data_IF_974534901686
#
_entry.id   IF_974534901686
#
_cell.length_a   1.000
_cell.length_b   1.000
_cell.length_c   1.000
_cell.angle_alpha   90.00
_cell.angle_beta   90.00
_cell.angle_gamma   90.00
#
_symmetry.space_group_name_H-M   'P 1'
#
loop_
_entity.id
_entity.type
_entity.pdbx_description
1 polymer ?
#
# COMPACT_ATOMS: atom_id res chain seq x y z
N UNK A 1 -37.89 29.44 -33.40
CA UNK A 1 -37.52 30.90 -32.32
C UNK A 1 -36.11 30.17 -31.78
N UNK A 2 -35.37 30.01 -31.65
CA UNK A 2 -34.20 29.22 -30.64
C UNK A 2 -34.17 30.34 -30.03
N UNK A 3 -33.91 29.48 -28.67
CA UNK A 3 -33.31 30.09 -27.47
C UNK A 3 -31.73 29.81 -26.98
N UNK A 4 -31.06 30.74 -27.87
CA UNK A 4 -29.39 30.70 -27.38
C UNK A 4 -29.26 30.51 -25.91
N UNK A 5 -28.60 29.33 -25.71
CA UNK A 5 -27.79 28.86 -24.32
C UNK A 5 -26.44 29.58 -24.51
N UNK A 6 -26.66 30.49 -23.66
CA UNK A 6 -25.04 31.42 -23.28
C UNK A 6 -24.37 30.01 -22.80
N UNK A 7 -23.30 29.80 -23.97
CA UNK A 7 -22.01 28.62 -23.72
C UNK A 7 -21.04 29.61 -22.99
N UNK A 8 -21.29 29.97 -21.63
CA UNK A 8 -19.64 30.75 -21.04
C UNK A 8 -18.50 29.52 -20.59
N UNK A 9 -17.88 30.27 -21.43
CA UNK A 9 -16.56 29.24 -21.31
C UNK A 9 -15.98 29.20 -20.11
N UNK A 10 -16.38 27.86 -18.99
CA UNK A 10 -15.76 27.69 -17.63
C UNK A 10 -13.89 28.18 -17.70
N UNK A 11 -14.15 29.31 -16.73
CA UNK A 11 -12.61 29.86 -17.39
C UNK A 11 -11.50 29.27 -15.77
N UNK A 12 -11.24 28.00 -16.15
CA UNK A 12 -10.08 27.31 -15.64
C UNK A 12 -9.71 26.21 -16.10
N UNK A 13 -8.89 26.74 -16.93
CA UNK A 13 -7.72 25.61 -17.09
C UNK A 13 -6.42 25.23 -16.12
N UNK A 14 -7.31 24.63 -15.47
CA UNK A 14 -7.10 23.64 -14.25
C UNK A 14 -5.90 22.63 -14.82
N UNK A 15 -4.25 22.60 -14.92
CA UNK A 15 -3.22 21.56 -15.10
C UNK A 15 -3.80 20.17 -14.39
N UNK A 16 -3.92 18.95 -15.04
CA UNK A 16 -4.35 18.03 -14.97
C UNK A 16 -3.50 17.67 -13.41
N UNK A 17 -3.80 16.93 -12.48
CA UNK A 17 -2.86 16.51 -11.43
C UNK A 17 -2.12 15.60 -11.56
N UNK A 18 -0.48 15.28 -11.19
CA UNK A 18 -0.08 14.49 -11.44
C UNK A 18 -0.58 13.30 -11.41
N UNK A 19 -0.31 12.02 -11.66
CA UNK A 19 -0.53 10.63 -11.47
C UNK A 19 0.16 10.23 -10.02
N UNK A 20 -0.50 9.18 -9.12
CA UNK A 20 0.17 8.63 -8.20
C UNK A 20 1.32 8.12 -8.54
N UNK A 21 2.18 7.92 -7.77
CA UNK A 21 2.76 6.59 -7.96
C UNK A 21 3.47 6.13 -6.35
N UNK A 22 2.63 5.16 -6.19
CA UNK A 22 2.82 4.37 -4.43
C UNK A 22 4.16 3.45 -4.45
N UNK A 23 5.08 3.08 -5.40
CA UNK A 23 6.06 2.59 -5.40
C UNK A 23 7.33 3.62 -4.81
N UNK A 24 7.44 4.92 -5.93
CA UNK A 24 8.18 5.72 -5.62
C UNK A 24 7.62 6.77 -4.26
N UNK A 25 6.94 6.46 -3.90
CA UNK A 25 6.26 7.58 -2.51
C UNK A 25 6.96 6.25 -1.45
N UNK A 26 7.12 5.14 -1.22
CA UNK A 26 7.26 4.13 0.09
C UNK A 26 9.28 4.25 -0.30
N UNK A 27 9.88 4.73 -1.50
CA UNK A 27 10.77 4.68 -1.15
C UNK A 27 11.61 5.69 -1.03
N UNK A 28 11.18 6.83 -1.44
CA UNK A 28 11.58 8.37 -0.76
C UNK A 28 11.07 8.23 0.27
N UNK A 29 9.57 7.97 1.46
CA UNK A 29 9.86 7.98 2.31
C UNK A 29 10.89 7.27 3.28
N UNK A 30 10.57 6.18 2.98
CA UNK A 30 11.18 5.38 3.69
C UNK A 30 13.33 5.86 4.09
N UNK A 31 13.68 5.77 2.59
CA UNK A 31 15.03 6.45 2.83
C UNK A 31 15.43 7.75 3.07
N UNK A 32 14.41 8.78 3.15
CA UNK A 32 14.36 9.76 3.96
C UNK A 32 14.52 9.80 5.19
N UNK A 33 13.46 9.01 6.04
CA UNK A 33 13.81 8.34 7.15
C UNK A 33 14.70 8.28 7.75
N UNK A 34 15.20 7.40 6.95
CA UNK A 34 16.51 6.00 6.91
C UNK A 34 18.05 6.94 7.21
N UNK A 35 17.86 8.35 6.40
CA UNK A 35 18.77 9.33 6.40
C UNK A 35 18.75 10.14 7.64
N UNK A 36 17.88 10.55 8.06
CA UNK A 36 17.59 11.72 9.40
C UNK A 36 17.21 10.99 10.88
N UNK A 37 17.36 9.70 10.59
CA UNK A 37 17.70 8.82 11.43
C UNK A 37 19.17 8.34 11.88
N UNK A 38 19.45 9.01 13.36
CA UNK A 38 20.99 8.15 13.85
C UNK A 38 20.90 7.09 14.20
N UNK A 39 20.05 6.13 14.03
CA UNK A 39 19.49 4.89 14.77
C UNK A 39 19.82 3.96 13.86
N UNK A 40 20.53 2.44 13.51
CA UNK A 40 20.95 1.58 12.57
C UNK A 40 19.81 0.90 12.53
N UNK A 41 18.29 0.67 13.12
CA UNK A 41 17.29 0.32 12.80
C UNK A 41 16.25 1.00 12.34
N UNK A 42 14.97 0.02 11.28
CA UNK A 42 14.09 0.91 10.59
C UNK A 42 13.47 1.35 11.77
N UNK A 43 12.89 3.01 10.96
CA UNK A 43 11.65 3.47 11.28
C UNK A 43 10.24 2.65 11.47
N UNK A 44 9.80 1.41 12.53
CA UNK A 44 8.68 0.90 11.99
C UNK A 44 7.25 1.69 12.20
N UNK A 45 7.59 2.90 12.47
CA UNK A 45 5.86 3.67 12.89
C UNK A 45 5.38 4.39 11.61
N UNK A 46 6.64 4.47 10.47
CA UNK A 46 6.88 5.09 9.14
C UNK A 46 6.40 3.75 8.53
N UNK A 47 6.80 2.93 8.56
CA UNK A 47 6.76 1.77 7.90
C UNK A 47 5.26 1.28 7.77
N UNK A 48 4.65 1.37 9.35
CA UNK A 48 3.40 1.30 9.23
C UNK A 48 2.22 2.44 8.86
N UNK A 49 2.77 3.84 8.61
CA UNK A 49 2.16 4.78 8.23
C UNK A 49 2.01 4.01 6.89
N UNK A 50 3.15 4.11 6.13
CA UNK A 50 2.94 3.67 4.69
C UNK A 50 2.03 2.18 4.09
N UNK A 51 2.28 1.12 5.07
CA UNK A 51 1.56 0.04 5.12
C UNK A 51 0.02 0.58 4.92
N UNK A 52 -0.45 1.29 5.65
CA UNK A 52 -2.18 1.63 6.06
C UNK A 52 -2.50 2.40 4.61
N UNK A 53 -1.39 3.01 4.30
CA UNK A 53 -1.78 3.85 2.99
C UNK A 53 -2.38 2.79 1.65
N UNK A 54 -1.56 1.44 1.48
CA UNK A 54 -2.08 1.00 0.09
C UNK A 54 -3.08 0.46 -0.16
N UNK A 55 -4.15 0.74 0.58
CA UNK A 55 -5.66 0.26 0.34
C UNK A 55 -6.11 1.77 -0.31
N UNK A 56 -5.65 2.90 0.00
CA UNK A 56 -5.98 4.13 -0.95
C UNK A 56 -5.26 4.43 -2.04
N UNK A 57 -3.98 4.22 -1.60
CA UNK A 57 -3.05 4.16 -3.25
C UNK A 57 -3.25 3.23 -4.36
N UNK A 58 -3.88 1.88 -3.93
CA UNK A 58 -4.28 1.07 -4.62
C UNK A 58 -6.04 1.66 -5.22
N UNK A 59 -6.59 2.63 -5.09
CA UNK A 59 -7.60 3.33 -5.62
C UNK A 59 -7.38 4.43 -5.99
N UNK A 60 -6.61 5.50 -5.79
CA UNK A 60 -5.65 6.45 -6.28
C UNK A 60 -4.65 6.11 -7.83
N UNK A 61 -4.10 4.93 -7.28
CA UNK A 61 -3.03 4.87 -8.92
C UNK A 61 -3.82 4.12 -9.51
N UNK A 62 -4.83 3.33 -9.32
CA UNK A 62 -5.42 2.45 -10.85
C UNK A 62 -6.39 3.89 -11.64
N UNK A 63 -6.74 4.68 -10.36
CA UNK A 63 -7.81 5.81 -11.32
C UNK A 63 -7.18 7.17 -11.90
N UNK A 64 -5.82 7.44 -11.61
CA UNK A 64 -5.36 8.24 -11.82
C UNK A 64 -3.80 8.17 -13.01
N UNK A 65 -3.66 6.92 -12.61
CA UNK A 65 -2.78 6.43 -13.54
C UNK A 65 -3.46 5.09 -14.28
N UNK A 66 -4.25 4.82 -15.00
CA UNK A 66 -4.79 3.70 -15.72
C UNK A 66 -3.28 2.72 -16.63
N UNK A 67 -2.27 2.98 -17.03
CA UNK A 67 -1.40 2.71 -17.74
C UNK A 67 -0.46 1.70 -17.02
N UNK A 68 -0.04 2.36 -15.87
CA UNK A 68 0.67 2.30 -14.82
C UNK A 68 1.02 2.18 -13.40
N UNK A 69 -0.64 2.51 -12.66
CA UNK A 69 -0.46 2.37 -11.64
C UNK A 69 -0.85 1.04 -10.85
N UNK A 70 -1.51 0.02 -11.23
CA UNK A 70 -1.44 -1.31 -10.62
C UNK A 70 0.09 -1.60 -10.69
N UNK A 71 1.12 -1.33 -11.43
CA UNK A 71 2.83 -1.57 -11.47
C UNK A 71 3.22 -0.87 -10.52
N UNK A 72 3.10 0.09 -10.06
CA UNK A 72 3.59 1.08 -9.09
C UNK A 72 2.97 0.74 -7.66
N UNK A 73 1.73 0.72 -7.40
CA UNK A 73 0.83 -0.11 -6.39
C UNK A 73 1.70 -1.27 -6.09
N UNK A 74 1.67 -2.29 -6.89
CA UNK A 74 2.51 -3.69 -6.68
C UNK A 74 4.27 -3.37 -5.94
N UNK A 75 4.51 -2.81 -6.95
CA UNK A 75 5.92 -2.16 -6.08
C UNK A 75 5.95 -1.94 -4.97
N UNK A 76 5.15 -0.51 -4.63
CA UNK A 76 5.44 0.05 -3.20
C UNK A 76 4.70 -1.58 -1.78
N UNK A 77 3.94 -2.51 -2.71
CA UNK A 77 3.35 -3.24 -1.61
C UNK A 77 4.29 -4.00 -1.49
N UNK A 78 4.94 -4.84 -2.50
CA UNK A 78 6.15 -5.47 -2.16
C UNK A 78 7.24 -4.96 -1.67
N UNK A 79 7.76 -3.90 -1.75
CA UNK A 79 8.65 -3.40 -1.20
C UNK A 79 8.46 -3.14 0.44
N UNK A 80 6.53 -2.59 0.39
CA UNK A 80 6.75 -2.68 2.07
C UNK A 80 6.84 -3.85 2.99
N UNK A 81 6.35 -5.20 2.21
CA UNK A 81 6.14 -6.80 2.89
C UNK A 81 7.59 -7.14 3.02
N UNK A 82 8.40 -7.12 1.89
CA UNK A 82 9.66 -7.38 2.04
C UNK A 82 10.36 -6.87 3.06
N UNK A 83 9.95 -5.58 3.43
CA UNK A 83 10.96 -5.11 4.72
C UNK A 83 10.26 -5.65 5.65
N UNK A 84 8.88 -6.01 5.86
CA UNK A 84 8.34 -6.96 7.46
C UNK A 84 9.11 -7.81 7.49
N UNK A 85 9.40 -8.76 6.19
CA UNK A 85 9.93 -10.33 5.90
C UNK A 85 11.82 -10.23 6.61
N UNK A 86 12.67 -8.56 5.90
CA UNK A 86 13.20 -8.30 6.35
C UNK A 86 13.85 -8.19 8.02
N UNK A 87 12.70 -7.66 8.73
CA UNK A 87 12.65 -7.33 10.04
C UNK A 87 12.52 -8.42 10.61
N UNK A 88 11.67 -9.60 9.97
CA UNK A 88 11.29 -10.64 10.93
C UNK A 88 12.91 -11.34 10.93
N UNK A 89 13.51 -11.80 9.90
CA UNK A 89 14.81 -12.27 9.97
C UNK A 89 16.28 -11.87 10.70
N UNK A 90 15.86 -10.56 11.25
CA UNK A 90 16.54 -9.48 12.06
C UNK A 90 15.87 -9.79 13.43
N UNK A 91 14.82 -10.45 13.71
CA UNK A 91 14.80 -10.80 14.98
C UNK A 91 14.12 -8.83 15.83
N UNK A 92 14.43 -8.03 14.69
CA UNK A 92 13.50 -6.59 15.24
C UNK A 92 12.17 -6.30 14.73
N UNK A 93 11.23 -7.66 13.92
CA UNK A 93 10.04 -7.09 13.66
C UNK A 93 9.02 -6.95 14.66
N UNK A 94 8.06 -5.81 14.92
CA UNK A 94 7.44 -5.32 15.93
C UNK A 94 5.76 -5.89 15.41
N UNK A 95 4.82 -6.46 16.36
CA UNK A 95 3.53 -7.35 16.33
C UNK A 95 3.12 -6.37 15.63
N UNK A 96 2.87 -4.74 16.30
CA UNK A 96 2.15 -3.61 15.41
C UNK A 96 2.46 -3.65 14.13
N UNK A 97 3.35 -3.94 13.28
CA UNK A 97 4.17 -3.87 12.07
C UNK A 97 3.43 -4.75 11.51
N UNK A 98 3.39 -6.27 11.65
CA UNK A 98 2.99 -7.43 11.32
C UNK A 98 1.27 -7.36 11.32
N UNK A 99 0.73 -7.01 12.50
CA UNK A 99 -0.64 -6.41 12.47
C UNK A 99 -0.95 -5.57 11.33
N UNK A 100 -0.46 -4.80 11.26
CA UNK A 100 -0.80 -3.43 10.21
C UNK A 100 -0.69 -4.12 9.28
N UNK A 101 0.47 -4.59 8.73
CA UNK A 101 0.54 -5.54 7.52
C UNK A 101 -0.40 -6.58 7.14
N UNK A 102 -1.63 -7.40 7.87
CA UNK A 102 -1.94 -8.32 7.74
C UNK A 102 -3.93 -7.40 7.27
N UNK A 103 -4.11 -6.52 8.19
CA UNK A 103 -4.80 -5.35 8.02
C UNK A 103 -4.89 -5.10 6.87
N UNK A 104 -3.82 -4.14 6.30
CA UNK A 104 -4.04 -3.84 5.43
C UNK A 104 -3.88 -4.81 3.99
N UNK A 105 -3.06 -5.69 3.88
CA UNK A 105 -3.64 -7.15 2.98
C UNK A 105 -5.02 -7.38 2.69
N UNK A 106 -5.92 -7.01 3.93
CA UNK A 106 -7.53 -7.71 3.90
C UNK A 106 -8.26 -6.29 3.55
N UNK A 107 -7.88 -5.11 3.59
CA UNK A 107 -8.33 -3.72 3.05
C UNK A 107 -7.88 -3.84 1.47
N UNK A 108 -7.08 -4.04 0.99
CA UNK A 108 -6.55 -4.29 -0.17
C UNK A 108 -7.23 -5.36 -0.97
N UNK A 109 -7.48 -6.03 -0.38
CA UNK A 109 -8.28 -7.78 -0.73
C UNK A 109 -9.49 -6.99 -0.93
N UNK A 110 -10.57 -6.33 -0.11
CA UNK A 110 -11.48 -5.72 -0.23
C UNK A 110 -11.57 -4.43 -1.08
N UNK A 111 -10.91 -3.60 -1.16
CA UNK A 111 -10.97 -2.77 -2.39
C UNK A 111 -10.82 -3.33 -3.94
N UNK A 112 -9.85 -3.84 -4.28
CA UNK A 112 -9.62 -4.36 -5.17
C UNK A 112 -10.89 -5.85 -5.58
N UNK A 113 -11.63 -6.03 -4.50
CA UNK A 113 -12.88 -6.74 -4.97
C UNK A 113 -14.35 -5.72 -5.25
N UNK A 114 -14.14 -4.42 -4.93
CA UNK A 114 -15.38 -3.31 -4.90
C UNK A 114 -15.29 -2.78 -6.57
N UNK A 115 -14.20 -3.33 -6.91
CA UNK A 115 -13.39 -2.07 -8.14
C UNK A 115 -13.76 -3.14 -9.48
N UNK A 116 -14.25 -2.51 -10.60
CA UNK A 116 -13.56 -3.44 -12.26
C UNK A 116 -12.36 -3.45 -12.35
N UNK A 117 -11.63 -4.57 -13.11
CA UNK A 117 -10.28 -4.59 -13.41
C UNK A 117 -9.37 -4.72 -12.81
N UNK A 118 -9.65 -4.91 -11.20
CA UNK A 118 -8.70 -5.06 -10.38
C UNK A 118 -8.45 -6.30 -9.71
N UNK A 119 -8.80 -7.45 -10.57
CA UNK A 119 -8.46 -8.97 -10.29
C UNK A 119 -6.90 -9.09 -10.39
N UNK A 120 -6.21 -8.84 -11.23
CA UNK A 120 -5.05 -9.05 -10.80
C UNK A 120 -4.26 -8.51 -9.55
N UNK A 121 -5.06 -7.18 -9.01
CA UNK A 121 -4.61 -7.23 -7.63
C UNK A 121 -5.21 -7.90 -6.32
N UNK A 122 -6.24 -8.13 -6.86
CA UNK A 122 -6.22 -9.05 -5.67
C UNK A 122 -5.35 -10.58 -5.56
N UNK A 123 -5.52 -11.20 -7.02
CA UNK A 123 -4.20 -12.00 -6.85
C UNK A 123 -2.80 -11.56 -6.23
N UNK A 124 -2.33 -10.91 -6.52
CA UNK A 124 -1.01 -10.22 -5.94
C UNK A 124 -1.14 -9.81 -4.56
N UNK A 125 -2.25 -9.73 -3.82
CA UNK A 125 -2.45 -9.90 -2.34
C UNK A 125 -2.61 -10.67 -1.81
N UNK A 126 -3.34 -12.14 -2.75
CA UNK A 126 -3.49 -12.95 -1.59
C UNK A 126 -1.78 -13.52 -1.74
N UNK A 127 -0.64 -13.43 -3.23
CA UNK A 127 0.65 -14.17 -2.97
C UNK A 127 1.50 -13.02 -1.49
N UNK A 128 0.95 -12.14 -0.98
CA UNK A 128 1.57 -11.30 -0.34
C UNK A 128 0.79 -12.38 0.98
N UNK A 129 -0.08 -12.08 0.83
CA UNK A 129 -0.70 -12.99 2.38
C UNK A 129 -0.21 -13.87 2.43
N UNK A 130 0.32 -15.28 1.35
CA UNK A 130 1.60 -16.46 1.46
C UNK A 130 2.99 -15.97 2.01
N UNK A 131 3.55 -14.51 1.43
CA UNK A 131 4.74 -14.63 1.89
C UNK A 131 4.39 -14.34 3.87
N UNK A 132 3.30 -13.04 4.05
CA UNK A 132 3.41 -12.83 5.54
C UNK A 132 3.00 -14.22 6.63
N UNK A 133 2.35 -15.42 5.36
CA UNK A 133 2.18 -16.59 6.35
C UNK A 133 3.57 -17.20 6.91
N UNK A 134 4.23 -17.06 5.95
CA UNK A 134 5.49 -17.51 6.28
C UNK A 134 6.33 -17.08 7.57
N UNK A 135 5.93 -15.48 8.12
CA UNK A 135 6.14 -14.71 9.40
C UNK A 135 5.67 -15.40 10.55
N UNK A 136 4.73 -15.77 10.46
CA UNK A 136 3.59 -16.64 11.40
C UNK A 136 3.86 -17.34 11.91
N UNK A 137 3.63 -17.43 13.68
CA UNK A 137 3.77 -18.54 13.70
C UNK A 137 3.29 -19.94 13.28
N UNK A 138 3.16 -21.46 13.76
CA UNK A 138 2.59 -22.69 12.91
C UNK A 138 0.95 -22.47 12.70
N UNK A 139 0.73 -22.02 13.56
CA UNK A 139 -0.57 -21.92 13.80
C UNK A 139 -1.52 -20.79 12.86
N UNK A 140 -0.82 -20.06 11.68
CA UNK A 140 -0.82 -19.08 10.84
C UNK A 140 -1.52 -17.84 11.67
N UNK A 141 -1.78 -17.77 13.04
CA UNK A 141 -2.68 -17.09 13.40
C UNK A 141 -2.46 -15.89 14.75
N UNK A 142 -0.67 -16.16 15.01
CA UNK A 142 -0.39 -15.71 15.84
C UNK A 142 1.59 -15.30 15.06
N UNK A 143 1.94 -14.08 15.95
CA UNK A 143 3.65 -14.26 15.51
C UNK A 143 3.75 -13.94 17.14
N UNK A 144 5.10 -14.82 17.44
CA UNK A 144 5.64 -15.04 18.68
C UNK A 144 4.70 -14.89 19.82
N UNK A 145 3.73 -15.77 19.29
CA UNK A 145 2.74 -16.46 20.76
C UNK A 145 1.38 -15.49 20.93
N UNK A 146 2.10 -13.97 20.31
CA UNK A 146 0.97 -12.97 20.44
C UNK A 146 -0.36 -12.75 19.09
N UNK A 147 -1.69 -12.55 19.70
CA UNK A 147 -2.54 -12.44 18.14
C UNK A 147 -2.42 -11.66 17.20
N UNK A 148 -2.21 -12.33 16.38
CA UNK A 148 -2.21 -11.38 14.48
C UNK A 148 -3.74 -10.69 14.22
N UNK A 149 -3.95 -10.05 13.74
CA UNK A 149 -5.16 -9.43 12.96
C UNK A 149 -5.68 -10.72 11.87
N UNK A 150 -6.77 -10.76 12.07
CA UNK A 150 -7.25 -11.59 11.35
C UNK A 150 -8.59 -11.61 11.07
N UNK A 151 -8.96 -11.16 9.51
CA UNK A 151 -10.47 -10.69 9.17
C UNK A 151 -11.41 -11.53 9.06
#
# INVERSE_FOLDING_TARGET
MASDVDSRPFPFDIPPLPATDFGAFVTQILARESRLSDAPTINQDVLRKCIHLASSFLVTDTTTNPESGITTWFAGLDSLVDLVVVLHRRDELELETINAASRACSECWTAAANWRGLDQCRSHVRDIGGKLKKVLDANERTYRGQRVYAP
#
